data_IF_709469098549
#
_entry.id   IF_709469098549
#
_cell.length_a   1.000
_cell.length_b   1.000
_cell.length_c   1.000
_cell.angle_alpha   90.00
_cell.angle_beta   90.00
_cell.angle_gamma   90.00
#
_symmetry.space_group_name_H-M   'P 1'
#
loop_
_entity.id
_entity.type
_entity.pdbx_description
1 polymer ?
#
# COMPACT_ATOMS: atom_id res chain seq x y z
N UNK A 1 15.33 -2.47 14.88
CA UNK A 1 14.90 -1.06 15.22
C UNK A 1 12.88 -1.24 15.51
N UNK A 2 12.55 -1.11 17.05
CA UNK A 2 10.97 -1.06 17.19
C UNK A 2 10.36 -0.17 16.48
N UNK A 3 9.75 -0.82 15.30
CA UNK A 3 8.90 0.53 15.34
C UNK A 3 7.38 0.36 15.85
N UNK A 4 7.77 1.06 17.23
CA UNK A 4 6.86 1.61 17.52
C UNK A 4 5.87 2.12 17.63
N UNK A 5 5.04 2.69 16.64
CA UNK A 5 4.02 3.76 16.45
C UNK A 5 2.72 2.86 16.30
N UNK A 6 1.62 3.40 17.70
CA UNK A 6 0.82 3.00 18.26
C UNK A 6 -0.27 3.09 16.82
N UNK A 7 0.11 4.30 15.82
CA UNK A 7 -0.57 4.22 14.91
C UNK A 7 -0.46 3.30 13.55
N UNK A 8 0.60 2.77 13.25
CA UNK A 8 0.77 1.93 12.85
C UNK A 8 0.32 0.32 12.97
N UNK A 9 0.68 0.27 14.05
CA UNK A 9 -0.28 -1.29 14.76
C UNK A 9 -1.59 -1.44 14.70
N UNK A 10 -2.26 0.17 15.12
CA UNK A 10 -3.97 0.25 15.23
C UNK A 10 -4.09 0.50 13.61
N UNK A 11 -3.85 0.65 12.75
CA UNK A 11 -3.73 0.14 11.41
C UNK A 11 -3.82 -1.05 10.62
N UNK A 12 -2.79 -1.67 10.90
CA UNK A 12 -3.01 -3.36 10.79
C UNK A 12 -3.79 -3.93 11.40
N UNK A 13 -4.07 -3.49 12.74
CA UNK A 13 -5.03 -4.13 13.00
C UNK A 13 -6.57 -3.92 12.67
N UNK A 14 -6.80 -2.67 12.31
CA UNK A 14 -7.59 -2.64 11.21
C UNK A 14 -7.84 -2.94 9.89
N UNK A 15 -6.78 -3.52 9.60
CA UNK A 15 -6.65 -4.05 8.01
C UNK A 15 -7.53 -5.11 8.67
N UNK A 16 -6.50 -6.13 9.37
CA UNK A 16 -7.36 -7.47 9.50
C UNK A 16 -8.87 -7.19 10.32
N UNK A 17 -8.90 -6.45 11.01
CA UNK A 17 -10.85 -6.81 11.19
C UNK A 17 -11.50 -6.87 10.22
N UNK A 18 -10.98 -6.15 9.29
CA UNK A 18 -11.97 -5.70 7.67
C UNK A 18 -11.46 -7.08 7.03
N UNK A 19 -11.03 -7.95 6.90
CA UNK A 19 -10.46 -9.31 6.27
C UNK A 19 -10.05 -9.00 5.38
N UNK A 20 -8.83 -7.61 4.91
CA UNK A 20 -8.21 -6.95 4.93
C UNK A 20 -6.36 -7.80 4.56
N UNK A 21 -6.40 -8.94 5.19
CA UNK A 21 -4.84 -9.96 5.33
C UNK A 21 -3.95 -9.57 4.51
N UNK A 22 -4.27 -9.77 3.16
CA UNK A 22 -3.03 -9.63 2.48
C UNK A 22 -2.49 -8.21 1.85
N UNK A 23 -3.58 -6.87 2.01
CA UNK A 23 -2.96 -5.68 1.92
C UNK A 23 -2.21 -5.06 3.03
N UNK A 24 -2.66 -5.50 4.46
CA UNK A 24 -1.66 -5.95 5.53
C UNK A 24 -0.05 -6.34 5.42
N UNK A 25 0.03 -7.41 4.80
CA UNK A 25 1.20 -7.87 4.98
C UNK A 25 1.69 -7.48 3.51
N UNK A 26 1.26 -7.01 2.66
CA UNK A 26 1.56 -6.07 1.89
C UNK A 26 2.35 -4.39 2.16
N UNK A 27 1.83 -3.84 2.92
CA UNK A 27 2.05 -2.68 3.39
C UNK A 27 3.17 -3.02 4.15
N UNK A 28 3.19 -4.07 5.48
CA UNK A 28 4.10 -4.54 6.20
C UNK A 28 5.38 -5.02 6.00
N UNK A 29 5.43 -5.43 4.21
CA UNK A 29 6.98 -5.64 3.33
C UNK A 29 7.54 -4.31 2.76
N UNK A 30 6.36 -3.78 2.20
CA UNK A 30 7.05 -2.08 2.18
C UNK A 30 7.97 -1.13 3.02
N UNK A 31 6.85 -0.71 4.54
CA UNK A 31 7.18 -0.44 5.18
C UNK A 31 9.11 -0.59 6.11
N UNK A 32 9.23 -2.35 5.77
CA UNK A 32 10.36 -2.98 6.37
C UNK A 32 11.45 -2.53 4.75
N UNK A 33 10.99 -2.19 3.98
CA UNK A 33 11.95 -1.49 2.68
C UNK A 33 12.53 -0.27 2.49
N UNK A 34 11.58 0.21 3.36
CA UNK A 34 11.82 1.83 3.30
C UNK A 34 11.59 2.38 1.65
N UNK A 35 12.45 4.12 1.52
CA UNK A 35 12.61 4.20 0.44
C UNK A 35 13.89 4.78 -0.19
N UNK A 36 14.43 4.52 -1.41
CA UNK A 36 15.42 5.06 -1.95
C UNK A 36 15.44 6.28 -1.59
N UNK A 37 16.46 7.10 -2.07
CA UNK A 37 16.68 8.84 -1.71
C UNK A 37 17.79 8.47 -2.18
N UNK A 38 18.40 10.17 -3.30
CA UNK A 38 19.62 10.28 -3.32
C UNK A 38 20.39 11.06 -2.46
N UNK A 39 21.88 10.87 -2.31
CA UNK A 39 22.77 11.37 -1.52
C UNK A 39 22.69 12.98 -1.02
N UNK A 40 22.34 13.54 -2.07
CA UNK A 40 21.94 15.11 -1.91
C UNK A 40 20.88 15.52 -0.77
N UNK A 41 19.25 14.17 -0.90
CA UNK A 41 18.58 15.24 -0.20
C UNK A 41 18.80 14.19 1.15
N UNK A 42 19.42 13.16 1.01
CA UNK A 42 20.40 13.03 2.37
C UNK A 42 21.18 13.93 3.56
N UNK A 43 21.43 14.52 2.58
CA UNK A 43 22.62 15.82 3.16
C UNK A 43 21.29 17.00 3.86
N UNK A 44 20.26 17.10 3.26
CA UNK A 44 19.56 18.18 3.44
C UNK A 44 18.53 17.97 4.81
N UNK A 45 17.94 16.46 4.36
CA UNK A 45 17.10 16.00 5.17
C UNK A 45 17.70 15.23 7.50
N UNK A 46 18.83 14.88 6.76
CA UNK A 46 19.11 13.91 8.21
C UNK A 46 20.79 14.27 8.04
N UNK A 47 21.02 15.81 7.91
CA UNK A 47 22.35 16.22 8.17
C UNK A 47 23.11 15.58 9.45
N UNK A 48 22.42 15.48 10.46
CA UNK A 48 23.35 14.81 11.51
C UNK A 48 23.58 13.39 11.76
N UNK A 49 22.31 13.06 11.16
CA UNK A 49 22.92 10.97 11.03
C UNK A 49 23.90 11.30 9.85
N UNK A 50 23.48 11.64 8.75
CA UNK A 50 24.87 11.87 7.70
C UNK A 50 26.42 11.95 8.01
N UNK A 51 26.12 13.22 9.06
CA UNK A 51 27.72 13.03 9.65
C UNK A 51 28.08 12.13 10.61
N UNK A 52 26.93 11.49 11.83
CA UNK A 52 27.84 10.25 12.28
C UNK A 52 28.31 9.20 11.59
N UNK A 53 27.00 8.84 9.91
CA UNK A 53 27.84 7.95 9.30
C UNK A 53 28.76 7.75 8.53
N UNK A 54 28.55 9.30 7.81
CA UNK A 54 30.01 9.97 7.17
C UNK A 54 31.34 9.48 8.29
N UNK A 55 31.13 10.07 9.56
CA UNK A 55 32.29 9.61 10.70
C UNK A 55 32.65 8.41 10.24
N UNK A 56 31.93 7.45 11.03
CA UNK A 56 31.71 6.14 11.03
C UNK A 56 32.51 4.99 9.51
N UNK A 57 32.12 5.71 8.11
CA UNK A 57 32.39 5.34 7.00
C UNK A 57 33.97 5.63 6.88
N UNK A 58 34.52 6.95 7.79
CA UNK A 58 36.17 7.19 7.13
C UNK A 58 36.83 6.61 8.26
N UNK A 59 35.98 5.97 9.32
CA UNK A 59 36.92 5.31 10.20
C UNK A 59 37.25 3.96 9.88
N UNK A 60 36.70 3.29 8.71
CA UNK A 60 36.49 1.88 8.34
C UNK A 60 37.11 2.70 6.92
N UNK A 61 38.10 2.10 6.35
CA UNK A 61 38.81 1.98 4.69
C UNK A 61 37.99 1.71 3.81
N UNK A 62 36.68 1.49 3.41
CA UNK A 62 35.68 1.48 2.71
C UNK A 62 35.59 2.68 1.49
N UNK A 63 35.61 2.26 0.74
CA UNK A 63 35.61 3.11 -0.97
C UNK A 63 34.48 4.15 -0.61
N UNK A 64 34.50 5.23 -0.99
CA UNK A 64 33.53 6.17 -1.30
C UNK A 64 32.36 5.86 -1.89
N UNK A 65 31.34 6.11 -1.83
CA UNK A 65 29.83 5.72 -2.74
C UNK A 65 29.97 6.27 -3.58
N UNK A 66 29.53 5.11 -4.67
CA UNK A 66 29.30 5.87 -6.19
C UNK A 66 28.12 6.92 -6.38
N UNK A 67 27.92 7.56 -7.56
CA UNK A 67 26.80 8.09 -8.31
C UNK A 67 25.33 6.75 -8.17
N UNK A 68 25.72 5.73 -7.95
CA UNK A 68 24.73 4.79 -8.62
C UNK A 68 24.27 4.15 -6.48
N UNK A 69 24.77 4.35 -5.80
CA UNK A 69 24.67 4.40 -4.38
C UNK A 69 23.35 4.78 -3.70
N UNK A 70 22.05 4.15 -4.41
CA UNK A 70 20.96 4.51 -3.50
C UNK A 70 21.13 4.26 -1.30
N UNK A 71 20.97 5.48 -1.14
CA UNK A 71 20.40 5.29 0.45
C UNK A 71 19.48 5.54 0.74
N UNK A 72 18.22 4.70 1.47
CA UNK A 72 17.52 4.65 1.96
C UNK A 72 16.77 5.41 3.12
N UNK A 73 16.36 6.52 2.53
CA UNK A 73 15.71 7.63 3.73
C UNK A 73 14.08 6.98 3.82
N UNK A 74 13.80 6.90 5.52
CA UNK A 74 12.16 6.57 5.89
C UNK A 74 11.64 7.77 4.88
N UNK A 75 10.11 7.34 4.60
CA UNK A 75 9.43 8.76 4.39
C UNK A 75 9.05 9.42 5.86
N UNK A 76 8.85 10.45 6.06
CA UNK A 76 8.16 11.66 6.72
C UNK A 76 7.00 11.06 7.11
N UNK A 77 6.04 11.11 8.95
CA UNK A 77 4.74 10.43 8.95
C UNK A 77 4.06 11.06 7.80
N UNK A 78 3.64 12.42 7.62
CA UNK A 78 2.94 13.12 6.56
C UNK A 78 3.03 12.52 5.10
N UNK A 79 4.05 12.17 4.83
CA UNK A 79 4.34 11.63 3.24
C UNK A 79 4.17 9.89 3.62
N UNK A 80 4.16 9.20 4.63
CA UNK A 80 3.76 7.95 5.02
C UNK A 80 2.30 8.37 4.42
N UNK A 81 1.72 8.95 4.75
CA UNK A 81 -0.12 8.92 5.18
C UNK A 81 -0.50 9.28 3.69
N UNK A 82 -0.24 10.11 3.02
CA UNK A 82 -0.07 10.52 1.43
C UNK A 82 0.05 9.47 0.69
N UNK A 83 1.21 8.92 1.16
CA UNK A 83 1.25 7.68 0.02
C UNK A 83 0.05 6.35 0.28
N UNK A 84 0.10 6.32 1.56
CA UNK A 84 -1.30 4.75 1.88
C UNK A 84 -1.79 5.60 1.20
N UNK A 85 -2.77 6.60 1.57
CA UNK A 85 -3.73 7.29 0.50
C UNK A 85 -3.80 7.22 -0.69
N UNK A 86 -3.44 7.17 -1.60
CA UNK A 86 -3.07 7.28 -2.65
C UNK A 86 -3.32 5.61 -3.20
N UNK A 87 -2.48 5.06 -2.57
CA UNK A 87 -2.09 3.78 -3.03
C UNK A 87 -3.59 2.81 -2.84
N UNK A 88 -4.29 3.21 -1.83
CA UNK A 88 -5.63 2.58 -1.18
C UNK A 88 -6.32 3.07 -1.88
N UNK A 89 -6.25 4.55 -2.77
CA UNK A 89 -7.68 4.55 -3.49
C UNK A 89 -7.08 4.28 -4.94
N UNK A 90 -5.88 4.16 -5.42
CA UNK A 90 -5.77 3.51 -6.66
C UNK A 90 -6.17 2.14 -6.48
N UNK A 91 -5.51 1.46 -5.84
CA UNK A 91 -5.55 -0.32 -5.72
C UNK A 91 -7.57 -0.15 -5.78
N UNK A 92 -8.06 0.46 -4.96
CA UNK A 92 -10.09 0.28 -5.08
C UNK A 92 -10.34 0.76 -6.52
N UNK A 93 -9.98 1.81 -6.66
CA UNK A 93 -10.28 2.25 -8.40
C UNK A 93 -9.95 0.93 -9.04
N UNK A 94 -8.64 0.42 -9.50
CA UNK A 94 -8.42 0.00 -10.31
C UNK A 94 -9.53 -2.05 -10.22
N UNK A 95 -9.40 -1.96 -8.96
CA UNK A 95 -10.39 -3.00 -8.44
C UNK A 95 -11.97 -2.89 -9.20
N UNK A 96 -12.60 -1.73 -8.93
CA UNK A 96 -13.97 -1.70 -9.42
C UNK A 96 -13.82 -1.55 -10.72
N UNK A 97 -12.71 -1.01 -11.58
CA UNK A 97 -12.72 -0.66 -13.00
C UNK A 97 -12.49 -1.62 -13.79
N UNK A 98 -11.25 -3.16 -13.35
CA UNK A 98 -11.25 -4.47 -14.11
C UNK A 98 -12.16 -4.77 -13.68
N UNK A 99 -13.61 -5.38 -12.70
CA UNK A 99 -14.16 -5.73 -12.86
C UNK A 99 -15.40 -5.44 -13.32
N UNK A 100 -16.23 -4.18 -13.63
CA UNK A 100 -16.80 -3.60 -14.46
C UNK A 100 -16.37 -3.65 -15.91
N UNK A 101 -15.06 -3.69 -16.13
CA UNK A 101 -14.86 -3.96 -17.79
C UNK A 101 -15.03 -5.59 -18.18
N UNK A 102 -14.58 -6.34 -16.97
CA UNK A 102 -14.88 -7.52 -17.32
C UNK A 102 -16.92 -8.23 -17.30
N UNK A 103 -17.18 -7.70 -16.54
CA UNK A 103 -18.91 -7.57 -16.19
C UNK A 103 -19.48 -6.65 -17.78
N UNK A 104 -19.09 -5.88 -18.33
CA UNK A 104 -19.25 -5.11 -19.77
C UNK A 104 -18.89 -6.02 -20.63
N UNK A 105 -18.16 -6.23 -20.90
CA UNK A 105 -17.70 -7.41 -21.53
C UNK A 105 -18.29 -8.88 -21.65
N UNK A 106 -18.56 -9.21 -20.84
CA UNK A 106 -19.56 -10.63 -20.53
C UNK A 106 -21.13 -10.19 -21.16
N UNK A 107 -21.61 -8.85 -20.86
CA UNK A 107 -22.52 -8.61 -21.09
C UNK A 107 -22.53 -8.65 -22.60
N UNK A 108 -21.77 -7.59 -22.99
CA UNK A 108 -22.16 -6.83 -24.38
C UNK A 108 -21.83 -8.60 -25.59
N UNK A 109 -21.02 -9.36 -24.90
CA UNK A 109 -21.19 -10.59 -25.96
C UNK A 109 -22.15 -11.76 -25.67
N UNK A 110 -22.88 -11.61 -24.60
CA UNK A 110 -24.01 -12.55 -24.23
C UNK A 110 -23.23 -13.73 -23.36
N UNK A 111 -22.24 -13.34 -23.08
CA UNK A 111 -21.32 -14.43 -22.18
C UNK A 111 -22.02 -15.15 -20.65
N UNK A 112 -21.61 -15.94 -20.20
CA UNK A 112 -22.15 -16.19 -19.52
C UNK A 112 -21.60 -15.09 -18.18
N UNK A 113 -22.57 -14.96 -16.79
CA UNK A 113 -21.92 -13.84 -16.01
C UNK A 113 -21.51 -14.75 -14.73
N UNK A 114 -21.54 -15.78 -14.70
CA UNK A 114 -20.97 -16.84 -13.63
C UNK A 114 -19.30 -17.48 -14.34
N UNK A 115 -18.48 -17.13 -13.82
CA UNK A 115 -17.16 -17.79 -14.17
C UNK A 115 -16.70 -19.15 -12.98
N UNK A 116 -16.52 -20.00 -13.88
CA UNK A 116 -16.03 -21.69 -12.81
C UNK A 116 -15.39 -21.50 -13.11
N UNK A 117 -14.03 -22.17 -11.99
CA UNK A 117 -13.01 -22.82 -11.94
C UNK A 117 -12.72 -24.02 -11.11
N UNK A 118 -12.18 -24.99 -12.09
CA UNK A 118 -11.85 -25.87 -11.47
C UNK A 118 -12.72 -27.44 -12.62
N UNK A 119 -12.45 -28.30 -12.66
CA UNK A 119 -12.33 -29.25 -13.49
C UNK A 119 -13.93 -29.98 -12.79
N UNK A 120 -15.10 -29.89 -13.42
CA UNK A 120 -16.32 -30.71 -12.55
C UNK A 120 -15.82 -32.30 -13.06
N UNK A 121 -15.42 -32.66 -13.78
CA UNK A 121 -15.17 -33.77 -13.46
C UNK A 121 -14.60 -34.56 -12.18
N UNK A 122 -13.16 -33.54 -11.79
CA UNK A 122 -12.53 -33.56 -10.98
C UNK A 122 -12.93 -33.39 -9.39
N UNK A 123 -13.66 -32.48 -9.43
CA UNK A 123 -13.47 -31.66 -8.32
C UNK A 123 -15.23 -30.84 -8.40
N UNK A 124 -15.30 -30.29 -7.18
CA UNK A 124 -16.88 -28.78 -7.59
C UNK A 124 -15.88 -28.10 -7.70
N UNK A 125 -16.59 -26.99 -9.47
CA UNK A 125 -15.74 -26.12 -9.73
C UNK A 125 -16.51 -24.78 -8.12
N UNK A 126 -15.65 -24.10 -8.17
CA UNK A 126 -15.58 -22.58 -7.80
C UNK A 126 -16.44 -21.81 -8.74
N UNK A 127 -17.35 -21.31 -7.99
CA UNK A 127 -18.12 -20.17 -8.88
C UNK A 127 -17.60 -18.74 -8.66
N UNK A 128 -17.41 -17.54 -9.43
CA UNK A 128 -17.70 -16.29 -9.35
C UNK A 128 -19.13 -15.69 -10.11
N UNK A 129 -19.44 -14.84 -9.18
CA UNK A 129 -20.39 -14.08 -10.22
C UNK A 129 -20.06 -12.49 -10.52
N UNK A 130 -20.12 -12.02 -11.94
CA UNK A 130 -19.13 -10.70 -12.10
C UNK A 130 -20.26 -9.94 -11.60
N UNK A 131 -21.22 -10.18 -11.94
CA UNK A 131 -22.09 -8.99 -11.01
C UNK A 131 -21.93 -8.56 -9.52
N UNK A 132 -22.06 -9.73 -8.82
CA UNK A 132 -21.96 -9.54 -7.55
C UNK A 132 -20.49 -9.07 -7.39
N UNK A 133 -18.94 -9.64 -7.43
CA UNK A 133 -17.78 -8.77 -7.56
C UNK A 133 -18.13 -7.63 -8.18
N UNK A 134 -18.66 -7.25 -8.96
CA UNK A 134 -18.58 -5.75 -9.30
C UNK A 134 -19.39 -5.02 -8.27
N UNK A 135 -20.28 -5.53 -7.75
CA UNK A 135 -21.05 -4.58 -6.57
C UNK A 135 -20.09 -4.67 -5.33
N UNK A 136 -19.67 -5.51 -5.10
CA UNK A 136 -18.75 -5.56 -3.74
C UNK A 136 -17.47 -4.43 -4.21
N UNK A 137 -16.70 -4.90 -5.51
CA UNK A 137 -15.56 -3.47 -5.60
C UNK A 137 -15.81 -2.60 -5.56
N UNK A 138 -17.57 -2.32 -5.84
CA UNK A 138 -17.89 -0.73 -6.04
C UNK A 138 -18.03 -0.18 -4.34
N UNK A 139 -18.93 -1.37 -3.92
CA UNK A 139 -19.24 -0.58 -1.64
C UNK A 139 -17.60 -0.43 -1.58
N UNK A 140 -16.48 -1.01 -1.92
CA UNK A 140 -14.93 -1.41 -1.48
C UNK A 140 -14.80 0.70 -1.61
N UNK A 141 -14.81 0.76 -3.04
CA UNK A 141 -14.44 2.05 -3.47
C UNK A 141 -14.96 3.56 -3.31
N UNK A 142 -16.28 3.18 -2.61
CA UNK A 142 -17.43 4.07 -2.06
C UNK A 142 -16.80 4.12 -0.33
N UNK A 143 -16.75 3.28 0.35
CA UNK A 143 -16.20 3.11 1.38
C UNK A 143 -14.32 3.95 1.73
N UNK A 144 -13.63 3.34 0.90
CA UNK A 144 -12.17 3.87 0.70
C UNK A 144 -12.14 5.57 0.57
N UNK A 145 -13.30 5.79 -0.51
CA UNK A 145 -13.50 7.51 -0.62
C UNK A 145 -13.93 7.86 0.84
N UNK A 146 -14.51 7.19 1.28
CA UNK A 146 -15.56 7.87 2.94
C UNK A 146 -14.62 8.21 3.23
N UNK A 147 -13.73 6.84 3.82
CA UNK A 147 -12.28 6.97 4.84
C UNK A 147 -11.81 8.02 4.97
N UNK A 148 -11.24 8.26 3.14
CA UNK A 148 -9.95 9.54 3.05
C UNK A 148 -10.97 10.56 2.98
N UNK A 149 -12.05 11.05 2.62
CA UNK A 149 -12.82 12.28 2.73
C UNK A 149 -13.00 12.21 4.42
N UNK A 150 -13.57 11.65 5.46
CA UNK A 150 -13.21 12.26 7.21
C UNK A 150 -12.43 12.19 7.43
N UNK A 151 -11.01 11.91 6.83
CA UNK A 151 -9.88 12.87 7.69
C UNK A 151 -9.50 11.82 8.08
N UNK A 152 -8.34 10.95 7.91
CA UNK A 152 -6.93 11.08 8.74
C UNK A 152 -6.30 12.15 9.24
N UNK A 153 -6.58 13.07 8.70
CA UNK A 153 -5.91 14.15 9.61
C UNK A 153 -6.95 15.03 10.53
N UNK A 154 -8.24 14.49 11.21
CA UNK A 154 -8.98 14.73 12.76
C UNK A 154 -8.12 14.60 13.66
N UNK A 155 -7.21 13.43 13.93
CA UNK A 155 -6.17 13.38 14.62
C UNK A 155 -5.01 13.76 14.85
N UNK A 156 -4.62 14.71 13.66
CA UNK A 156 -3.61 15.79 13.64
C UNK A 156 -3.56 17.34 14.38
N UNK A 157 -4.99 17.65 14.95
CA UNK A 157 -5.11 18.40 15.27
C UNK A 157 -5.25 18.50 17.36
N UNK A 158 -5.51 17.40 17.40
CA UNK A 158 -5.95 16.83 18.87
C UNK A 158 -4.32 17.01 19.22
N UNK A 159 -2.99 16.95 18.99
CA UNK A 159 -1.94 16.67 20.04
C UNK A 159 -0.96 18.20 19.36
N UNK A 160 -1.68 19.09 19.08
CA UNK A 160 -0.74 20.53 19.33
C UNK A 160 -1.30 21.18 20.31
#
# INVERSE_FOLDING_TARGET
MSFESDQYTHLMDQLKEAELGDLASQLDQEVRQGRAVSEEKLKQEQASQYAARASRLAERKLPRLEESDVAVIPYTDDENIELIRRALLTLAETMYASRKAALDVAVAHGMDLTIEFGDPELETPSSIELGEETGRARVTLELVRELLSEGIDARAEVNR
#
